data_IF_101086537716
#
_entry.id   IF_101086537716
#
_cell.length_a   1.000
_cell.length_b   1.000
_cell.length_c   1.000
_cell.angle_alpha   90.00
_cell.angle_beta   90.00
_cell.angle_gamma   90.00
#
_symmetry.space_group_name_H-M   'P 1'
#
loop_
_entity.id
_entity.type
_entity.pdbx_description
1 polymer ?
#
# COMPACT_ATOMS: atom_id res chain seq x y z
N UNK A 1 6.63 18.27 -1.18
CA UNK A 1 7.92 18.48 -0.85
C UNK A 1 8.76 20.00 -1.27
N UNK A 2 9.53 19.96 -0.33
CA UNK A 2 10.62 21.57 -0.70
C UNK A 2 11.31 21.30 -1.18
N UNK A 3 11.81 19.99 -2.01
CA UNK A 3 13.23 19.48 -2.72
C UNK A 3 12.81 19.92 -3.86
N UNK A 4 14.36 20.59 -4.80
CA UNK A 4 13.96 21.33 -5.98
C UNK A 4 14.40 20.30 -7.39
N UNK A 5 14.80 18.96 -6.56
CA UNK A 5 14.38 17.74 -7.85
C UNK A 5 13.39 17.43 -8.20
N UNK A 6 12.20 17.72 -7.66
CA UNK A 6 10.64 17.53 -7.77
C UNK A 6 9.95 18.53 -8.86
N UNK A 7 9.41 18.02 -9.66
CA UNK A 7 8.76 19.00 -10.74
C UNK A 7 7.35 20.39 -9.99
N UNK A 8 7.02 19.45 -9.03
CA UNK A 8 5.78 20.36 -7.95
C UNK A 8 5.89 20.10 -6.78
N UNK A 9 5.71 21.12 -6.08
CA UNK A 9 5.47 20.80 -4.62
C UNK A 9 4.32 20.18 -3.73
N UNK A 10 3.97 19.93 -4.45
CA UNK A 10 2.76 18.75 -3.93
C UNK A 10 2.28 18.18 -5.43
N UNK A 11 1.99 16.99 -5.18
CA UNK A 11 1.75 15.84 -6.37
C UNK A 11 0.73 14.62 -5.73
N UNK A 12 0.08 13.91 -6.37
CA UNK A 12 -0.32 12.50 -6.15
C UNK A 12 -0.36 11.58 -7.04
N UNK A 13 0.22 10.37 -7.17
CA UNK A 13 0.04 9.11 -8.09
C UNK A 13 -0.68 8.20 -7.33
N UNK A 14 -1.16 7.04 -8.57
CA UNK A 14 -1.73 6.14 -8.03
C UNK A 14 -0.75 4.67 -8.20
N UNK A 15 -0.71 3.85 -6.68
CA UNK A 15 0.86 2.58 -6.93
C UNK A 15 -0.41 1.49 -6.49
N UNK A 16 0.31 0.46 -7.29
CA UNK A 16 -0.23 -0.74 -6.71
C UNK A 16 1.04 -1.61 -6.27
N UNK A 17 0.61 -2.57 -5.47
CA UNK A 17 1.31 -3.12 -4.34
C UNK A 17 2.81 -4.17 -5.27
N UNK A 18 2.25 -4.48 -6.46
CA UNK A 18 3.90 -4.75 -7.13
C UNK A 18 4.62 -3.48 -7.77
N UNK A 19 4.71 -2.12 -7.79
CA UNK A 19 5.59 -0.84 -7.73
C UNK A 19 5.75 -0.76 -6.22
N UNK A 20 5.49 -0.94 -5.47
CA UNK A 20 6.69 -0.90 -4.10
C UNK A 20 7.48 -2.26 -3.84
N UNK A 21 6.83 -3.28 -4.27
CA UNK A 21 8.01 -4.50 -4.63
C UNK A 21 8.87 -3.95 -5.75
N UNK A 22 8.61 -3.71 -6.44
CA UNK A 22 9.72 -2.86 -7.84
C UNK A 22 10.35 -2.04 -7.03
N UNK A 23 9.98 -1.58 -6.17
CA UNK A 23 11.05 -0.15 -5.67
C UNK A 23 11.88 -0.74 -4.54
N UNK A 24 11.18 -1.72 -4.21
CA UNK A 24 12.12 -2.35 -2.85
C UNK A 24 13.08 -3.07 -3.60
N UNK A 25 12.88 -3.96 -4.71
CA UNK A 25 14.18 -4.91 -5.12
C UNK A 25 14.84 -3.59 -5.77
N UNK A 26 14.78 -2.29 -6.46
CA UNK A 26 15.64 -1.80 -6.88
C UNK A 26 16.91 -1.08 -6.61
N UNK A 27 16.45 -1.05 -4.85
CA UNK A 27 16.89 -0.56 -3.50
C UNK A 27 17.69 -1.55 -3.10
N UNK A 28 17.60 -3.06 -3.09
CA UNK A 28 18.12 -3.55 -2.44
C UNK A 28 19.52 -4.46 -3.87
N UNK A 29 18.88 -4.69 -4.99
CA UNK A 29 19.79 -4.45 -6.12
C UNK A 29 21.12 -3.57 -6.57
N UNK A 30 20.46 -2.53 -5.48
CA UNK A 30 21.87 -0.74 -5.70
C UNK A 30 22.97 -1.23 -4.73
N UNK A 31 24.61 -1.22 -5.28
CA UNK A 31 25.41 -1.63 -5.07
C UNK A 31 25.85 -0.95 -4.35
N UNK A 32 25.34 0.86 -4.26
CA UNK A 32 25.88 1.91 -3.87
C UNK A 32 25.18 2.05 -1.86
N UNK A 33 24.23 1.01 -1.82
CA UNK A 33 23.70 1.26 -0.74
C UNK A 33 23.78 -0.67 -0.57
N UNK A 34 25.27 -0.97 -0.50
CA UNK A 34 25.45 -1.88 -0.12
C UNK A 34 25.93 -1.62 1.91
N UNK A 35 25.58 -2.18 2.42
CA UNK A 35 26.12 -1.64 3.96
C UNK A 35 24.80 -0.79 4.70
N UNK A 36 23.75 -0.17 4.25
CA UNK A 36 22.92 0.54 4.36
C UNK A 36 21.39 -0.72 5.21
N UNK A 37 20.98 -0.23 5.62
CA UNK A 37 19.55 -0.75 5.85
C UNK A 37 18.02 -0.62 5.67
N UNK A 38 18.03 -1.45 4.23
CA UNK A 38 17.18 -1.34 3.54
C UNK A 38 15.98 -1.59 3.93
N UNK A 39 14.83 -0.31 4.18
CA UNK A 39 13.14 -0.42 5.25
C UNK A 39 12.49 -2.20 3.85
N UNK A 40 11.99 -3.08 4.79
CA UNK A 40 11.46 -4.21 4.54
C UNK A 40 10.27 -4.05 3.88
N UNK A 41 9.99 -4.86 2.63
CA UNK A 41 8.90 -4.06 1.59
C UNK A 41 7.51 -4.56 2.41
N UNK A 42 6.56 -3.63 2.15
CA UNK A 42 5.34 -4.05 2.68
C UNK A 42 4.47 -5.53 2.14
N UNK A 43 4.03 -5.56 3.57
CA UNK A 43 3.33 -6.93 3.09
C UNK A 43 2.14 -6.94 1.97
N UNK A 44 1.98 -8.05 1.02
CA UNK A 44 0.88 -7.91 0.45
C UNK A 44 -0.44 -7.79 0.77
N UNK A 45 -1.29 -6.75 0.17
CA UNK A 45 -2.71 -6.73 1.36
C UNK A 45 -3.18 -8.10 0.83
N UNK A 46 -4.06 -8.86 2.02
CA UNK A 46 -4.61 -10.12 2.22
C UNK A 46 -6.28 -9.88 2.26
N UNK A 47 -7.28 -9.86 1.35
CA UNK A 47 -8.11 -9.63 1.41
C UNK A 47 -9.84 -10.54 1.41
N UNK A 48 -8.52 -11.79 1.38
CA UNK A 48 -9.11 -13.05 0.61
C UNK A 48 -10.61 -13.61 1.89
N UNK A 49 -9.95 -12.98 3.32
CA UNK A 49 -10.93 -14.12 4.25
C UNK A 49 -12.05 -13.01 4.14
N UNK A 50 -12.31 -11.33 3.92
CA UNK A 50 -13.28 -10.74 3.93
C UNK A 50 -14.02 -10.96 2.80
N UNK A 51 -13.26 -11.07 1.47
CA UNK A 51 -14.04 -11.61 0.12
C UNK A 51 -15.06 -12.96 0.42
N UNK A 52 -14.51 -13.80 0.76
CA UNK A 52 -15.31 -14.83 1.47
C UNK A 52 -16.47 -15.05 1.84
N UNK A 53 -15.87 -14.07 3.29
CA UNK A 53 -17.64 -13.83 3.90
C UNK A 53 -18.30 -13.06 3.20
N UNK A 54 -18.14 -11.86 2.11
CA UNK A 54 -18.63 -11.46 1.50
C UNK A 54 -19.62 -12.04 0.28
N UNK A 55 -19.31 -12.89 -0.02
CA UNK A 55 -19.56 -14.14 -1.12
C UNK A 55 -20.70 -14.76 -0.04
N UNK A 56 -20.05 -15.41 1.12
CA UNK A 56 -21.63 -16.33 1.84
C UNK A 56 -22.35 -15.19 2.45
N UNK A 57 -22.23 -14.13 2.78
CA UNK A 57 -23.49 -13.56 3.43
C UNK A 57 -24.26 -12.72 1.82
N UNK A 58 -23.70 -12.86 0.71
CA UNK A 58 -25.09 -12.73 -0.24
C UNK A 58 -25.63 -13.79 -0.30
N UNK A 59 -24.98 -15.33 -0.36
CA UNK A 59 -25.81 -16.73 -0.79
C UNK A 59 -27.12 -16.41 0.67
N UNK A 60 -26.63 -15.81 1.92
CA UNK A 60 -27.69 -15.99 2.98
C UNK A 60 -28.54 -15.42 3.26
N UNK A 61 -28.75 -14.11 2.11
CA UNK A 61 -29.85 -13.09 2.12
C UNK A 61 -31.05 -13.16 2.60
N UNK A 62 -31.34 -14.24 1.65
CA UNK A 62 -32.72 -14.48 1.71
C UNK A 62 -33.40 -15.31 2.67
N UNK A 63 -32.74 -16.15 3.97
CA UNK A 63 -32.63 -16.70 4.80
C UNK A 63 -32.63 -16.17 5.86
N UNK A 64 -32.50 -15.15 6.33
CA UNK A 64 -31.70 -14.22 7.76
C UNK A 64 -32.78 -12.92 7.99
N UNK A 65 -32.90 -12.54 8.67
CA UNK A 65 -33.66 -11.66 9.14
C UNK A 65 -33.39 -10.07 8.40
N UNK A 66 -33.45 -8.69 7.78
CA UNK A 66 -33.18 -7.62 7.49
C UNK A 66 -31.83 -7.36 8.42
N UNK A 67 -32.15 -7.33 9.96
CA UNK A 67 -31.75 -6.93 10.86
C UNK A 67 -30.40 -7.74 11.21
N UNK A 68 -30.64 -9.25 11.28
CA UNK A 68 -29.14 -9.96 11.22
C UNK A 68 -28.20 -10.06 9.76
N UNK A 69 -28.63 -9.28 8.66
CA UNK A 69 -27.92 -9.04 7.79
C UNK A 69 -27.23 -7.97 7.15
N UNK A 70 -27.90 -7.08 7.90
CA UNK A 70 -27.59 -5.72 8.21
C UNK A 70 -26.46 -5.40 9.30
N UNK A 71 -26.30 -6.19 10.59
CA UNK A 71 -25.45 -6.30 11.54
C UNK A 71 -24.24 -7.20 11.12
N UNK A 72 -24.81 -8.34 10.35
CA UNK A 72 -23.21 -9.22 10.03
C UNK A 72 -22.43 -8.16 8.79
N UNK A 73 -23.17 -7.36 7.59
CA UNK A 73 -22.86 -6.62 6.86
C UNK A 73 -21.82 -5.78 7.34
N UNK A 74 -22.67 -5.13 8.62
CA UNK A 74 -21.40 -3.74 9.24
C UNK A 74 -20.43 -4.74 9.82
N UNK A 75 -20.29 -5.42 10.73
CA UNK A 75 -19.01 -6.42 11.28
C UNK A 75 -18.08 -6.23 10.00
N UNK A 76 -18.34 -7.21 8.91
CA UNK A 76 -17.56 -7.52 7.63
C UNK A 76 -17.06 -6.23 7.09
N UNK A 77 -17.69 -4.95 7.19
CA UNK A 77 -17.19 -3.99 6.80
C UNK A 77 -16.32 -2.97 7.93
N UNK A 78 -16.65 -3.03 8.84
CA UNK A 78 -15.31 -3.14 9.84
C UNK A 78 -14.27 -3.92 9.71
N UNK A 79 -14.21 -5.41 9.78
CA UNK A 79 -13.02 -5.99 9.51
C UNK A 79 -12.19 -5.49 8.21
N UNK A 80 -13.33 -5.38 6.91
CA UNK A 80 -12.41 -4.91 5.88
C UNK A 80 -11.72 -3.80 5.88
N UNK A 81 -12.32 -3.08 7.34
CA UNK A 81 -11.47 -1.70 6.96
C UNK A 81 -10.25 -1.48 7.86
N UNK A 82 -10.24 -2.26 9.14
CA UNK A 82 -9.02 -2.64 9.71
C UNK A 82 -8.19 -3.28 9.13
N UNK A 83 -8.35 -4.37 8.18
CA UNK A 83 -7.01 -4.69 7.75
C UNK A 83 -6.69 -3.52 5.97
N UNK A 84 -7.73 -3.15 5.57
CA UNK A 84 -7.07 -1.75 4.68
C UNK A 84 -6.24 -0.90 5.54
N UNK A 85 -6.52 -0.20 6.42
CA UNK A 85 -5.71 0.48 7.28
C UNK A 85 -4.75 -0.02 7.60
N UNK A 86 -4.33 -0.79 7.95
CA UNK A 86 -3.35 -1.85 8.41
C UNK A 86 -2.36 -1.73 7.21
N UNK A 87 -2.94 -2.33 5.97
CA UNK A 87 -1.75 -2.60 4.53
C UNK A 87 -1.92 -1.08 4.14
N UNK A 88 -2.38 0.14 4.42
CA UNK A 88 -2.14 1.33 3.87
C UNK A 88 -1.12 1.77 5.20
N UNK A 89 -1.25 1.92 6.02
CA UNK A 89 0.01 2.10 7.16
C UNK A 89 1.37 1.14 6.99
N UNK A 90 1.12 0.09 6.59
CA UNK A 90 2.11 -0.68 6.20
C UNK A 90 3.40 0.10 4.99
N UNK A 91 2.55 0.32 3.79
CA UNK A 91 2.66 0.75 2.61
C UNK A 91 3.64 2.67 3.06
N UNK A 92 2.86 2.96 3.66
CA UNK A 92 3.01 4.52 4.29
C UNK A 92 4.28 4.20 5.11
N UNK A 93 4.59 3.52 5.61
CA UNK A 93 5.37 3.31 6.63
C UNK A 93 6.92 3.00 5.74
N UNK A 94 6.87 2.49 4.73
CA UNK A 94 7.59 1.98 3.86
C UNK A 94 8.57 3.33 2.90
N UNK A 95 7.52 4.07 2.52
CA UNK A 95 7.62 5.80 1.90
C UNK A 95 8.55 6.20 3.44
N UNK A 96 7.26 6.93 4.00
CA UNK A 96 8.05 7.71 5.31
C UNK A 96 9.66 7.40 5.52
N UNK A 97 10.39 6.21 5.38
CA UNK A 97 11.54 5.39 5.84
C UNK A 97 12.38 5.94 4.75
N UNK A 98 12.03 5.60 3.37
CA UNK A 98 12.82 5.89 2.43
C UNK A 98 12.57 7.65 2.92
N UNK A 99 12.20 8.21 2.82
CA UNK A 99 11.98 9.84 2.51
C UNK A 99 12.72 10.28 3.46
N UNK A 100 13.15 9.66 4.82
CA UNK A 100 13.48 10.39 6.05
C UNK A 100 15.47 9.78 5.75
N UNK A 101 15.18 9.11 5.39
CA UNK A 101 16.68 8.35 4.82
C UNK A 101 17.37 9.52 3.93
N UNK A 102 18.79 9.61 4.86
CA UNK A 102 19.45 10.60 3.67
C UNK A 102 19.93 10.50 2.19
N UNK A 103 20.13 9.17 2.51
CA UNK A 103 20.65 8.53 0.95
C UNK A 103 19.25 8.04 0.09
N UNK A 104 18.67 7.22 0.25
CA UNK A 104 17.54 6.83 -0.42
C UNK A 104 16.57 7.46 -0.48
N UNK A 105 16.17 9.03 0.17
CA UNK A 105 15.63 10.46 -0.14
C UNK A 105 15.93 10.99 -1.52
N UNK A 106 16.89 10.82 -1.97
CA UNK A 106 17.51 10.93 -3.05
C UNK A 106 17.52 10.34 -4.71
N UNK A 107 17.18 9.12 -4.07
CA UNK A 107 17.27 8.16 -4.94
C UNK A 107 16.21 8.41 -6.27
N UNK A 108 16.94 8.02 -7.54
CA UNK A 108 15.94 8.02 -9.07
C UNK A 108 14.80 7.40 -8.86
N UNK A 109 14.85 6.23 -8.60
CA UNK A 109 13.87 4.95 -8.90
C UNK A 109 12.68 5.39 -7.93
N UNK A 110 13.10 5.73 -6.61
CA UNK A 110 12.16 6.23 -5.65
C UNK A 110 11.71 8.19 -5.99
N UNK A 111 12.06 8.88 -6.77
CA UNK A 111 11.41 9.93 -7.46
C UNK A 111 10.56 9.73 -8.15
N UNK A 112 11.21 8.97 -9.18
CA UNK A 112 9.77 8.09 -10.16
C UNK A 112 8.54 7.50 -9.73
N UNK A 113 8.92 6.52 -8.54
CA UNK A 113 8.00 6.20 -7.90
C UNK A 113 7.14 7.52 -7.21
N UNK A 114 7.12 8.08 -7.23
CA UNK A 114 6.61 9.34 -6.27
C UNK A 114 5.48 9.94 -7.18
N UNK A 115 6.48 10.64 -8.29
CA UNK A 115 5.83 11.50 -9.06
C UNK A 115 5.99 11.41 -10.49
N UNK A 116 5.76 9.94 -10.99
CA UNK A 116 5.49 9.35 -12.29
C UNK A 116 4.02 9.04 -12.42
N UNK A 117 3.49 10.02 -13.08
CA UNK A 117 1.65 9.89 -13.52
C UNK A 117 1.43 8.63 -14.18
N UNK A 118 2.17 7.98 -14.79
CA UNK A 118 1.61 6.66 -15.32
C UNK A 118 1.85 5.61 -14.47
N UNK A 119 1.33 4.16 -14.97
CA UNK A 119 1.69 2.79 -14.26
C UNK A 119 3.29 2.66 -14.69
N UNK A 120 4.48 2.02 -13.74
CA UNK A 120 5.58 1.51 -13.79
C UNK A 120 5.89 0.18 -14.70
N UNK A 121 4.30 -0.55 -14.64
CA UNK A 121 4.67 -1.98 -15.41
C UNK A 121 4.66 -1.58 -16.62
#
# INVERSE_FOLDING_TARGET
TSLPEFKKNEFSVVRQHEEFIWLHNSLVDNEDYAGYIIPPAPPRPDFDASREKLQKLGEGEGTMTKEEFTKMKQELEAEYLATFKKTVAMHEVFLQRLANHPCFRNDANFRIFLEYENDLS
#
